data_IF_446162226914
#
_entry.id   IF_446162226914
#
_cell.length_a   1.000
_cell.length_b   1.000
_cell.length_c   1.000
_cell.angle_alpha   90.00
_cell.angle_beta   90.00
_cell.angle_gamma   90.00
#
_symmetry.space_group_name_H-M   'P 1'
#
loop_
_entity.id
_entity.type
_entity.pdbx_description
1 polymer ?
#
# COMPACT_ATOMS: atom_id res chain seq x y z
N UNK A 1 16.89 3.93 10.58
CA UNK A 1 15.39 4.01 10.34
C UNK A 1 14.86 3.90 9.41
N UNK A 2 13.79 2.18 9.61
CA UNK A 2 13.23 2.13 8.33
C UNK A 2 12.44 2.49 7.61
N UNK A 3 12.86 2.93 6.10
CA UNK A 3 11.83 3.73 5.26
C UNK A 3 11.31 2.91 4.16
N UNK A 4 10.09 2.52 3.48
CA UNK A 4 9.58 2.45 2.11
C UNK A 4 10.20 3.20 1.19
N UNK A 5 10.92 2.27 0.45
CA UNK A 5 11.38 3.41 -0.58
C UNK A 5 11.03 3.25 -2.41
N UNK A 6 10.56 4.09 -2.93
CA UNK A 6 9.97 4.18 -4.56
C UNK A 6 11.56 4.24 -5.45
N UNK A 7 11.87 3.21 -6.23
CA UNK A 7 12.55 3.44 -7.22
C UNK A 7 11.81 2.96 -8.65
N UNK A 8 12.17 4.24 -9.13
CA UNK A 8 11.80 4.60 -10.51
C UNK A 8 12.83 4.13 -11.49
N UNK A 9 12.41 2.33 -12.29
CA UNK A 9 13.53 1.93 -13.24
C UNK A 9 13.48 3.32 -14.68
N UNK A 10 15.02 3.93 -14.96
CA UNK A 10 14.91 4.55 -16.24
C UNK A 10 15.28 3.40 -17.27
N UNK A 11 15.22 2.43 -17.29
CA UNK A 11 15.40 1.78 -18.96
C UNK A 11 16.71 1.51 -19.10
N UNK A 12 17.62 0.83 -18.18
CA UNK A 12 19.00 0.56 -18.03
C UNK A 12 19.90 1.95 -17.40
N UNK A 13 19.30 2.94 -17.04
CA UNK A 13 20.41 4.14 -16.80
C UNK A 13 20.19 3.80 -15.14
N UNK A 14 20.16 2.73 -14.68
CA UNK A 14 19.79 2.86 -13.07
C UNK A 14 18.20 3.11 -12.37
N UNK A 15 18.26 3.71 -10.97
CA UNK A 15 16.98 3.88 -10.50
C UNK A 15 16.74 5.38 -10.17
N UNK A 16 15.66 6.00 -10.44
CA UNK A 16 15.41 7.20 -9.79
C UNK A 16 14.78 7.20 -8.56
N UNK A 17 15.22 7.12 -7.17
CA UNK A 17 14.52 7.84 -5.87
C UNK A 17 13.12 8.69 -6.32
N UNK A 18 11.91 7.71 -5.88
CA UNK A 18 11.06 8.59 -6.31
C UNK A 18 10.81 9.00 -4.71
N UNK A 19 9.63 10.06 -4.15
CA UNK A 19 9.31 10.83 -2.91
C UNK A 19 8.00 9.52 -2.85
N UNK A 20 7.88 9.43 -1.55
CA UNK A 20 6.82 8.91 -1.39
C UNK A 20 5.94 9.63 0.25
N UNK A 21 4.28 9.80 0.48
CA UNK A 21 4.13 10.75 1.41
C UNK A 21 4.18 9.92 2.69
N UNK A 22 4.57 10.63 3.72
CA UNK A 22 5.01 10.36 5.28
C UNK A 22 3.77 8.83 5.61
N UNK A 23 2.63 9.12 5.02
CA UNK A 23 2.19 7.68 5.57
C UNK A 23 2.18 6.57 5.35
N UNK A 24 3.18 6.50 4.13
CA UNK A 24 3.76 4.86 3.65
C UNK A 24 5.22 4.32 4.49
N UNK A 25 5.32 5.50 5.51
CA UNK A 25 6.50 5.35 6.53
C UNK A 25 6.36 5.11 7.69
N UNK A 26 4.74 4.98 8.15
CA UNK A 26 4.01 4.92 8.98
C UNK A 26 3.96 3.71 9.51
N UNK A 27 3.73 2.03 9.14
CA UNK A 27 3.98 0.66 9.71
C UNK A 27 5.46 -0.21 8.70
N UNK A 28 5.27 -1.08 8.71
CA UNK A 28 6.19 -2.05 7.59
C UNK A 28 4.86 -2.13 6.27
N UNK A 29 5.54 -2.38 4.72
CA UNK A 29 4.60 -2.82 3.94
C UNK A 29 5.14 -4.16 3.63
N UNK A 30 4.30 -5.13 3.52
CA UNK A 30 4.36 -6.51 3.15
C UNK A 30 3.70 -6.65 2.02
N UNK A 31 2.40 -6.09 1.85
CA UNK A 31 1.39 -6.55 0.40
C UNK A 31 1.99 -4.64 -0.25
N UNK A 32 1.67 -5.49 -1.92
CA UNK A 32 1.25 -3.59 -2.92
C UNK A 32 0.59 -4.50 -3.86
N UNK A 33 -0.37 -3.80 -4.51
CA UNK A 33 -0.82 -3.52 -5.51
C UNK A 33 -0.95 -2.43 -6.50
N UNK A 34 -0.43 -2.56 -7.98
CA UNK A 34 -0.49 -1.24 -8.60
C UNK A 34 -1.08 -1.55 -9.76
N UNK A 35 -2.68 -0.66 -9.48
CA UNK A 35 -3.36 -0.45 -10.96
C UNK A 35 -3.81 0.72 -10.93
N UNK A 36 -4.15 1.09 -12.39
CA UNK A 36 -5.29 2.07 -12.12
C UNK A 36 -6.25 2.03 -11.95
N UNK A 37 -6.36 3.16 -10.66
CA UNK A 37 -7.67 3.07 -10.33
C UNK A 37 -8.84 3.60 -10.49
N UNK A 38 -8.23 4.99 -10.96
CA UNK A 38 -9.06 6.09 -11.38
C UNK A 38 -9.37 6.01 -13.07
N UNK A 39 -8.62 5.14 -13.77
CA UNK A 39 -8.72 4.89 -15.69
C UNK A 39 -8.03 6.44 -15.82
N UNK A 40 -7.09 7.05 -15.13
CA UNK A 40 -6.24 7.88 -16.30
C UNK A 40 -5.43 7.54 -16.86
N UNK A 41 -5.10 6.16 -16.53
CA UNK A 41 -3.85 5.55 -17.41
C UNK A 41 -2.09 5.51 -16.80
N UNK A 42 -2.61 5.90 -15.22
CA UNK A 42 -1.30 6.43 -14.43
C UNK A 42 -1.51 4.84 -13.09
N UNK A 43 -0.40 4.31 -13.41
CA UNK A 43 -0.73 3.16 -12.00
C UNK A 43 -0.92 3.74 -10.60
N UNK A 44 -1.47 4.24 -10.20
CA UNK A 44 -1.80 4.02 -8.65
C UNK A 44 -1.13 2.59 -7.51
N UNK A 45 -1.30 2.86 -6.22
CA UNK A 45 -0.48 1.58 -5.49
C UNK A 45 -1.46 1.83 -4.28
N UNK A 46 -1.92 0.70 -3.95
CA UNK A 46 -2.72 0.32 -2.51
C UNK A 46 -1.24 -0.79 -1.70
N UNK A 47 -1.17 0.00 -0.64
CA UNK A 47 0.02 -0.81 0.08
C UNK A 47 -0.81 -0.91 1.74
N UNK A 48 -0.33 -2.30 1.95
CA UNK A 48 -0.54 -2.99 3.12
C UNK A 48 0.44 -3.50 3.79
N UNK A 49 0.21 -3.88 4.94
CA UNK A 49 1.32 -4.45 6.24
C UNK A 49 0.85 -4.09 7.70
N UNK A 50 1.57 -4.09 8.54
CA UNK A 50 1.53 -3.95 9.96
C UNK A 50 2.26 -5.06 10.39
N UNK A 51 2.34 -4.72 11.66
CA UNK A 51 3.35 -5.77 12.68
C UNK A 51 3.31 -5.22 13.50
N UNK A 52 2.05 -6.31 14.71
CA UNK A 52 1.94 -6.46 16.30
C UNK A 52 2.81 -6.91 17.25
N UNK A 53 3.63 -7.64 16.49
CA UNK A 53 4.46 -8.66 17.33
C UNK A 53 6.10 -8.04 16.94
N UNK A 54 6.16 -7.14 16.81
CA UNK A 54 7.60 -6.51 17.39
C UNK A 54 7.95 -6.83 18.80
N UNK A 55 9.38 -6.51 18.75
CA UNK A 55 10.04 -6.45 20.17
C UNK A 55 9.53 -5.34 20.92
N UNK A 56 9.09 -5.71 22.25
CA UNK A 56 7.87 -4.70 23.08
C UNK A 56 9.30 -3.54 23.28
N UNK A 57 9.86 -3.23 22.80
CA UNK A 57 10.50 -1.26 22.90
C UNK A 57 10.11 -0.44 21.79
N UNK A 58 10.19 -1.22 20.91
CA UNK A 58 9.59 -0.66 19.59
C UNK A 58 7.71 -0.37 19.24
N UNK A 59 7.55 -1.13 20.32
CA UNK A 59 5.63 -0.86 19.98
C UNK A 59 5.13 -1.80 18.91
N UNK A 60 4.25 -1.43 18.74
CA UNK A 60 3.03 -2.00 17.49
C UNK A 60 2.98 -0.97 16.40
N UNK A 61 3.53 -1.70 14.75
CA UNK A 61 3.35 -0.73 13.98
C UNK A 61 2.18 -1.12 13.36
N UNK A 62 0.94 -0.62 13.81
CA UNK A 62 -0.44 -0.87 12.95
C UNK A 62 -1.04 0.35 12.37
N UNK A 63 -0.11 1.38 12.00
CA UNK A 63 -0.69 2.84 11.42
C UNK A 63 -0.95 2.39 9.74
N UNK A 64 -1.25 1.25 9.44
CA UNK A 64 -1.23 0.94 7.94
C UNK A 64 -2.73 0.45 7.95
N UNK A 65 -3.98 1.23 7.39
CA UNK A 65 -5.49 0.58 6.95
C UNK A 65 -6.01 0.28 5.74
N UNK A 66 -4.78 -0.09 5.12
CA UNK A 66 -5.08 -0.41 3.58
C UNK A 66 -4.56 1.30 3.23
N UNK A 67 -3.27 1.44 2.58
CA UNK A 67 -3.13 2.78 2.20
C UNK A 67 -2.99 2.93 0.66
N UNK A 68 -3.94 3.67 -0.29
CA UNK A 68 -4.25 4.08 -1.38
C UNK A 68 -3.17 5.32 -2.20
N UNK A 69 -2.08 4.95 -2.73
CA UNK A 69 -1.56 6.77 -2.95
C UNK A 69 -1.81 6.51 -4.58
N UNK A 70 -2.36 7.93 -5.03
CA UNK A 70 -2.85 8.36 -6.06
C UNK A 70 -1.86 8.76 -7.16
N UNK A 71 -0.98 8.29 -7.72
CA UNK A 71 -0.20 8.87 -9.15
C UNK A 71 -0.22 9.87 -9.95
N UNK A 72 0.72 10.49 -10.40
CA UNK A 72 0.43 11.46 -11.35
C UNK A 72 1.46 11.22 -12.77
N UNK A 73 1.76 12.35 -13.89
CA UNK A 73 2.03 11.99 -15.01
C UNK A 73 3.75 12.32 -14.25
N UNK A 74 4.14 13.01 -13.59
CA UNK A 74 5.23 13.12 -13.11
C UNK A 74 5.84 12.26 -11.87
N UNK A 75 5.40 11.15 -11.78
CA UNK A 75 5.59 9.61 -10.69
C UNK A 75 5.32 10.65 -9.09
N UNK A 76 4.72 11.28 -8.75
CA UNK A 76 4.97 11.62 -7.46
C UNK A 76 3.05 11.16 -6.81
N UNK A 77 3.12 10.86 -5.95
CA UNK A 77 1.94 9.71 -5.01
C UNK A 77 1.65 11.08 -3.81
N UNK A 78 -0.15 10.79 -3.81
CA UNK A 78 -0.59 11.73 -3.29
C UNK A 78 -1.40 10.87 -2.19
N UNK A 79 -1.65 10.99 -0.88
CA UNK A 79 -2.50 9.70 0.01
C UNK A 79 -3.86 9.96 -0.67
N UNK A 80 -4.65 8.83 -0.95
CA UNK A 80 -6.04 9.02 -0.69
C UNK A 80 -6.50 9.02 0.89
N UNK A 81 -7.42 9.85 1.29
CA UNK A 81 -8.42 9.40 2.56
C UNK A 81 -8.54 7.89 2.83
N UNK A 82 -8.55 8.15 4.17
CA UNK A 82 -8.92 6.32 4.69
C UNK A 82 -11.36 6.61 3.82
N UNK A 83 -11.89 7.79 4.05
CA UNK A 83 -13.04 7.73 3.62
C UNK A 83 -13.29 7.78 2.43
N UNK A 84 -12.32 8.30 1.38
CA UNK A 84 -12.68 8.13 0.34
C UNK A 84 -11.86 6.70 -0.06
N UNK A 85 -10.97 6.12 -0.10
CA UNK A 85 -10.68 5.10 -0.17
C UNK A 85 -11.44 3.53 0.17
N UNK A 86 -12.21 4.15 1.17
CA UNK A 86 -13.13 2.80 1.72
C UNK A 86 -12.54 1.79 2.82
N UNK A 87 -11.45 1.74 2.59
CA UNK A 87 -10.47 0.81 2.98
C UNK A 87 -10.69 0.75 4.74
N UNK A 88 -10.56 -0.60 5.40
CA UNK A 88 -10.26 -0.41 6.74
C UNK A 88 -9.75 -1.55 7.36
N UNK A 89 -8.66 -2.03 7.15
CA UNK A 89 -7.91 -3.00 7.31
C UNK A 89 -6.57 -3.03 8.42
N UNK A 90 -7.26 -3.52 9.54
CA UNK A 90 -6.70 -3.00 10.70
C UNK A 90 -5.98 -4.14 11.38
N UNK A 91 -5.60 -5.22 10.38
CA UNK A 91 -4.91 -6.57 10.56
C UNK A 91 -3.64 -6.56 10.40
N UNK A 92 -2.78 -7.49 10.87
CA UNK A 92 -1.11 -7.51 10.01
C UNK A 92 -1.67 -8.39 8.57
N UNK A 93 -1.56 -7.53 7.84
CA UNK A 93 -1.46 -7.72 6.77
C UNK A 93 -0.23 -8.44 5.77
N UNK A 94 -0.01 -9.60 5.58
CA UNK A 94 1.22 -10.44 5.06
C UNK A 94 1.18 -10.36 3.76
N UNK A 95 -0.07 -10.40 2.90
CA UNK A 95 0.36 -10.40 1.14
C UNK A 95 -1.45 -9.31 0.80
N UNK A 96 -0.85 -8.88 -0.02
CA UNK A 96 -1.81 -8.16 -0.91
C UNK A 96 -2.21 -8.25 -2.37
N UNK A 97 -3.36 -9.19 -2.58
CA UNK A 97 -3.36 -9.52 -4.52
C UNK A 97 -4.76 -8.71 -4.78
N UNK A 98 -4.57 -8.30 -5.98
CA UNK A 98 -6.05 -8.19 -7.05
C UNK A 98 -6.02 -8.64 -7.98
N UNK A 99 -7.40 -9.49 -7.18
CA UNK A 99 -8.33 -10.73 -8.48
C UNK A 99 -9.16 -10.04 -9.82
N UNK A 100 -8.30 -9.90 -10.75
CA UNK A 100 -8.19 -9.35 -12.02
C UNK A 100 -9.70 -9.07 -12.55
N UNK A 101 -10.51 -9.84 -12.73
CA UNK A 101 -12.23 -10.48 -12.89
C UNK A 101 -13.07 -9.34 -12.30
N UNK A 102 -12.87 -9.24 -10.83
CA UNK A 102 -14.01 -8.22 -10.53
C UNK A 102 -13.07 -6.96 -9.61
N UNK A 103 -12.00 -6.86 -9.50
CA UNK A 103 -11.81 -5.25 -9.29
C UNK A 103 -11.43 -5.39 -7.63
N UNK A 104 -10.75 -7.05 -7.37
CA UNK A 104 -11.33 -7.14 -5.87
C UNK A 104 -10.22 -7.52 -5.27
N UNK A 105 -10.03 -6.31 -3.81
CA UNK A 105 -8.49 -6.89 -3.06
C UNK A 105 -8.51 -7.35 -2.25
N UNK A 106 -8.03 -8.71 -1.78
CA UNK A 106 -7.56 -9.37 -1.09
C UNK A 106 -6.69 -9.48 0.04
N UNK A 107 -6.93 -8.76 0.98
CA UNK A 107 -5.71 -9.01 2.21
C UNK A 107 -5.70 -10.15 2.42
N UNK A 108 -4.47 -10.66 2.76
CA UNK A 108 -4.05 -12.18 3.69
C UNK A 108 -3.56 -11.75 5.07
N UNK A 109 -4.34 -12.34 6.12
CA UNK A 109 -4.05 -11.23 7.41
C UNK A 109 -3.50 -12.44 8.47
N UNK A 110 -2.32 -11.85 9.08
CA UNK A 110 -1.90 -12.80 10.11
C UNK A 110 -2.47 -13.27 11.27
N UNK A 111 -3.42 -14.41 11.83
CA UNK A 111 -4.01 -14.41 12.65
C UNK A 111 -5.13 -13.80 12.75
N UNK A 112 -5.79 -13.69 11.79
CA UNK A 112 -7.21 -13.03 11.41
C UNK A 112 -7.69 -13.47 9.98
N UNK A 113 -9.14 -13.67 9.89
CA UNK A 113 -9.57 -13.42 8.06
C UNK A 113 -8.93 -12.59 7.52
N UNK A 114 -9.18 -13.64 6.36
CA UNK A 114 -9.10 -12.87 4.82
C UNK A 114 -10.15 -12.02 4.94
N UNK A 115 -9.41 -10.75 4.20
CA UNK A 115 -10.68 -9.93 4.07
C UNK A 115 -10.39 -9.33 2.19
N UNK A 116 -11.75 -8.62 2.10
CA UNK A 116 -11.53 -8.45 0.54
C UNK A 116 -12.68 -7.07 0.58
N UNK A 117 -11.91 -6.43 -0.27
CA UNK A 117 -12.46 -4.97 -0.37
C UNK A 117 -12.91 -5.04 -2.13
N UNK A 118 -14.25 -5.27 -3.01
CA UNK A 118 -14.60 -4.96 -3.84
C UNK A 118 -14.41 -2.97 -4.45
N UNK A 119 -13.60 -2.73 -5.14
CA UNK A 119 -13.23 -1.39 -5.95
C UNK A 119 -14.38 -1.06 -6.36
N UNK A 120 -15.06 0.35 -6.42
CA UNK A 120 -16.07 0.49 -7.32
C UNK A 120 -15.40 1.55 -8.27
#
# INVERSE_FOLDING_TARGET
>A
MLETLLLINRGGKGFLRGNLPAEAQYAPIYGIVADDLNGDGIKDLVLAGNQSWARIKLGRFRANHGLVLMGDKKLNYSTLTQAASGLNVRADTRDLLMLGNSRTLVFANNDAPVMAYRLR
#
